data_IF_139921505950
#
_entry.id   IF_139921505950
#
_cell.length_a   1.000
_cell.length_b   1.000
_cell.length_c   1.000
_cell.angle_alpha   90.00
_cell.angle_beta   90.00
_cell.angle_gamma   90.00
#
_symmetry.space_group_name_H-M   'P 1'
#
loop_
_entity.id
_entity.type
_entity.pdbx_description
1 polymer ?
#
# COMPACT_ATOMS: atom_id res chain seq x y z
N UNK A 1 6.73 1.94 18.27
CA UNK A 1 7.52 2.77 17.13
C UNK A 1 8.71 2.36 16.93
N UNK A 2 9.88 2.32 18.58
CA UNK A 2 11.33 1.83 18.16
C UNK A 2 11.37 0.60 17.73
N UNK A 3 11.02 -0.46 18.15
CA UNK A 3 11.05 -1.59 18.15
C UNK A 3 10.83 -2.07 16.56
N UNK A 4 9.82 -1.56 16.37
CA UNK A 4 9.39 -1.73 14.44
C UNK A 4 9.93 -1.44 13.86
N UNK A 5 10.30 0.23 14.00
CA UNK A 5 11.19 0.57 12.96
C UNK A 5 12.72 -0.28 12.82
N UNK A 6 13.10 -0.76 14.33
CA UNK A 6 14.29 -1.37 14.19
C UNK A 6 14.27 -2.86 13.09
N UNK A 7 13.21 -3.37 13.96
CA UNK A 7 13.12 -4.76 12.99
C UNK A 7 13.19 -4.63 11.24
N UNK A 8 12.41 -3.17 10.91
CA UNK A 8 12.36 -3.31 9.72
C UNK A 8 13.00 -3.05 8.93
N UNK A 9 14.20 -1.87 9.78
CA UNK A 9 15.59 -1.82 9.08
C UNK A 9 16.31 -2.81 8.99
N UNK A 10 16.22 -4.24 9.63
CA UNK A 10 17.39 -5.00 9.74
C UNK A 10 16.54 -5.61 8.13
N UNK A 11 15.16 -5.98 8.00
CA UNK A 11 14.55 -6.69 7.32
C UNK A 11 15.01 -5.89 6.33
N UNK A 12 14.87 -4.54 5.97
CA UNK A 12 14.96 -4.14 4.55
C UNK A 12 16.82 -4.28 4.17
N UNK A 13 17.32 -4.16 5.78
CA UNK A 13 19.21 -3.96 5.29
C UNK A 13 19.52 -5.41 4.35
N UNK A 14 19.05 -6.55 4.56
CA UNK A 14 18.98 -7.78 4.25
C UNK A 14 18.14 -8.21 2.86
N UNK A 15 17.66 -7.01 2.90
CA UNK A 15 16.22 -8.01 1.50
C UNK A 15 16.57 -7.26 0.15
N UNK A 16 17.08 -7.91 -1.03
CA UNK A 16 17.22 -7.67 -2.40
C UNK A 16 16.18 -6.69 -2.66
N UNK A 17 16.77 -5.84 -3.94
CA UNK A 17 15.76 -5.05 -4.57
C UNK A 17 14.41 -5.74 -4.56
N UNK A 18 12.72 -5.74 -4.33
CA UNK A 18 11.80 -6.31 -4.39
C UNK A 18 11.24 -5.63 -5.96
N UNK A 19 10.33 -6.87 -6.11
CA UNK A 19 9.60 -6.94 -7.72
C UNK A 19 8.46 -5.53 -7.08
N UNK A 20 7.79 -4.91 -8.53
CA UNK A 20 7.10 -4.48 -7.88
C UNK A 20 5.39 -5.69 -8.18
N UNK A 21 4.56 -5.24 -7.25
CA UNK A 21 3.35 -6.14 -7.50
C UNK A 21 2.95 -6.22 -8.98
N UNK A 22 2.82 -7.99 -9.10
CA UNK A 22 1.77 -7.87 -10.49
C UNK A 22 1.07 -7.48 -10.65
N UNK A 23 -0.33 -8.26 -9.42
CA UNK A 23 -1.05 -7.75 -9.56
C UNK A 23 -1.57 -6.19 -9.44
N UNK A 24 -1.08 -5.67 -8.92
CA UNK A 24 -1.07 -4.20 -9.02
C UNK A 24 -0.73 -3.67 -10.53
N UNK A 25 0.24 -4.07 -11.22
CA UNK A 25 0.42 -3.65 -13.12
C UNK A 25 -0.87 -4.23 -13.25
N UNK A 26 -1.15 -5.19 -13.02
CA UNK A 26 -2.43 -6.01 -14.30
C UNK A 26 -3.23 -5.10 -13.56
N UNK A 27 -4.00 -4.40 -12.62
CA UNK A 27 -5.10 -4.30 -12.18
C UNK A 27 -5.41 -2.35 -12.28
N UNK A 28 -4.47 -1.97 -12.14
CA UNK A 28 -3.92 -0.85 -12.09
C UNK A 28 -5.10 0.37 -12.87
N UNK A 29 -5.55 -0.37 -14.05
CA UNK A 29 -6.11 0.42 -14.24
C UNK A 29 -8.03 0.68 -14.04
N UNK A 30 -7.96 0.10 -13.06
CA UNK A 30 -9.05 -0.06 -12.36
C UNK A 30 -9.36 0.99 -11.18
N UNK A 31 -7.89 1.73 -11.01
CA UNK A 31 -8.10 2.37 -9.90
C UNK A 31 -8.60 3.75 -10.33
N UNK A 32 -8.81 4.69 -9.34
CA UNK A 32 -8.98 6.61 -9.09
C UNK A 32 -7.97 6.88 -9.15
N UNK A 33 -7.73 7.56 -10.97
CA UNK A 33 -6.78 8.66 -11.09
C UNK A 33 -6.26 9.51 -10.08
N UNK A 34 -5.29 10.03 -9.77
CA UNK A 34 -5.16 11.31 -8.83
C UNK A 34 -3.85 11.39 -7.28
N UNK A 35 -4.42 11.51 -6.21
CA UNK A 35 -3.41 11.35 -5.14
C UNK A 35 -3.10 9.88 -4.81
N UNK A 36 -2.36 9.25 -5.03
CA UNK A 36 -2.33 8.16 -4.51
C UNK A 36 -1.48 7.91 -2.65
N UNK A 37 -1.38 7.19 -1.47
CA UNK A 37 -1.51 7.23 -0.25
C UNK A 37 -1.09 5.41 -0.92
N UNK A 38 0.38 5.22 -0.51
CA UNK A 38 1.50 3.93 -0.30
C UNK A 38 1.59 3.53 1.44
N UNK A 39 0.71 2.81 1.51
CA UNK A 39 0.81 2.56 2.96
C UNK A 39 1.67 1.78 3.26
N UNK A 40 2.86 1.63 3.80
CA UNK A 40 4.21 0.83 4.32
C UNK A 40 4.87 0.62 3.05
N UNK A 41 4.85 1.38 2.43
CA UNK A 41 5.52 1.37 0.71
C UNK A 41 6.52 0.69 0.80
N UNK A 42 7.57 0.26 2.11
CA UNK A 42 8.88 -0.43 1.84
C UNK A 42 9.63 0.59 1.04
N UNK A 43 10.39 -0.09 0.11
CA UNK A 43 11.40 0.63 -0.98
C UNK A 43 10.39 1.04 -2.03
N UNK A 44 9.61 1.45 -2.23
CA UNK A 44 8.78 2.29 -3.24
C UNK A 44 8.77 1.59 -4.26
N UNK A 45 8.34 0.55 -4.70
CA UNK A 45 8.48 -0.30 -5.90
C UNK A 45 6.55 0.09 -6.62
N UNK A 46 6.12 -0.32 -5.51
CA UNK A 46 4.43 0.37 -6.11
C UNK A 46 4.18 1.50 -6.24
N UNK A 47 4.86 2.56 -5.53
CA UNK A 47 4.91 3.79 -5.56
C UNK A 47 5.11 4.39 -6.77
N UNK A 48 6.58 3.79 -7.46
CA UNK A 48 7.57 4.15 -8.21
C UNK A 48 6.18 3.79 -9.97
N UNK A 49 5.82 2.44 -9.77
CA UNK A 49 4.54 2.32 -10.92
C UNK A 49 3.30 3.25 -10.67
N UNK A 50 3.01 3.86 -9.85
CA UNK A 50 1.52 4.27 -9.98
C UNK A 50 2.32 5.84 -10.26
N UNK A 51 3.45 6.19 -9.86
CA UNK A 51 4.03 7.58 -10.52
C UNK A 51 4.62 7.79 -11.78
N UNK A 52 5.04 6.61 -12.05
CA UNK A 52 5.32 6.34 -13.75
C UNK A 52 3.82 6.19 -14.36
N UNK A 53 2.73 5.68 -13.65
CA UNK A 53 1.69 5.25 -14.35
C UNK A 53 0.72 7.47 -14.59
N UNK A 54 1.13 7.65 -13.54
CA UNK A 54 0.43 9.68 -13.50
C UNK A 54 -0.25 9.58 -12.33
N UNK A 55 -0.21 8.58 -10.97
CA UNK A 55 -0.55 9.16 -9.85
C UNK A 55 0.42 10.12 -9.18
N UNK A 56 -0.14 11.34 -8.52
CA UNK A 56 0.55 12.10 -7.41
C UNK A 56 0.62 10.92 -6.01
N UNK A 57 2.34 10.27 -5.52
CA UNK A 57 2.18 9.25 -4.82
C UNK A 57 2.98 9.99 -3.63
N UNK A 58 2.06 9.86 -2.54
CA UNK A 58 2.66 9.54 -1.05
C UNK A 58 3.15 7.83 -0.61
N UNK A 59 4.10 7.86 -0.32
CA UNK A 59 4.78 6.89 0.44
C UNK A 59 4.81 7.12 1.37
N UNK A 60 3.90 6.14 2.38
CA UNK A 60 4.53 6.33 3.97
C UNK A 60 5.38 4.62 4.17
N UNK A 61 6.15 5.11 5.26
CA UNK A 61 6.82 3.89 5.89
C UNK A 61 7.58 4.27 7.30
N UNK A 62 7.67 3.26 7.92
CA UNK A 62 8.50 3.54 9.54
C UNK A 62 9.55 3.60 9.88
N UNK A 63 10.11 2.53 8.42
CA UNK A 63 11.49 2.33 8.38
C UNK A 63 12.20 3.45 7.70
N UNK A 64 13.01 3.95 8.28
CA UNK A 64 14.41 5.15 7.72
C UNK A 64 14.79 4.94 6.32
N UNK A 65 15.91 3.44 6.57
CA UNK A 65 16.23 2.77 5.51
C UNK A 65 15.83 2.47 4.17
N UNK A 66 13.89 1.71 4.58
CA UNK A 66 13.22 2.41 3.80
C UNK A 66 12.51 3.92 2.79
N UNK A 67 12.76 4.27 3.69
CA UNK A 67 12.41 6.13 3.19
C UNK A 67 13.32 6.57 2.63
N UNK A 68 14.79 6.05 3.03
CA UNK A 68 15.84 6.67 2.09
C UNK A 68 15.80 6.29 0.89
N UNK A 69 15.67 4.70 1.28
CA UNK A 69 16.14 4.10 -0.03
C UNK A 69 14.44 4.50 -1.38
N UNK A 70 13.77 4.55 -0.96
CA UNK A 70 12.19 5.43 -1.93
C UNK A 70 12.70 6.33 -2.30
N UNK A 71 13.18 7.40 -1.46
CA UNK A 71 13.59 8.85 -2.17
C UNK A 71 14.67 8.68 -3.57
N UNK A 72 15.68 7.87 -3.00
CA UNK A 72 16.80 7.93 -4.08
C UNK A 72 15.99 6.61 -5.34
N UNK A 73 15.26 6.27 -5.42
CA UNK A 73 14.43 5.41 -6.44
C UNK A 73 13.52 6.59 -6.86
N UNK A 74 12.97 7.21 -6.10
CA UNK A 74 12.28 8.25 -6.93
C UNK A 74 13.14 9.61 -7.65
N UNK A 75 13.76 9.60 -7.37
CA UNK A 75 14.86 10.72 -8.21
C UNK A 75 15.64 10.06 -9.13
N UNK A 76 15.98 9.27 -9.09
CA UNK A 76 16.58 8.06 -10.03
C UNK A 76 15.58 8.19 -10.85
N UNK A 77 14.34 7.84 -11.15
CA UNK A 77 13.28 7.54 -12.22
C UNK A 77 12.22 8.70 -12.38
N UNK A 78 12.80 9.96 -11.39
CA UNK A 78 12.15 11.25 -11.62
C UNK A 78 10.49 11.02 -11.55
N UNK A 79 9.89 10.13 -10.57
CA UNK A 79 8.75 9.67 -10.17
C UNK A 79 7.91 10.55 -9.37
N UNK A 80 7.33 11.35 -9.87
CA UNK A 80 6.22 12.33 -8.80
C UNK A 80 5.88 11.54 -7.33
N UNK A 81 7.11 11.13 -6.20
CA UNK A 81 6.75 10.61 -5.10
C UNK A 81 6.92 10.94 -4.04
N UNK A 82 6.39 11.67 -2.94
CA UNK A 82 6.71 12.40 -1.86
C UNK A 82 6.54 11.06 -0.94
N UNK A 83 8.07 10.77 0.05
CA UNK A 83 8.52 9.63 0.88
C UNK A 83 8.18 11.00 2.53
N UNK A 84 7.39 9.84 3.04
CA UNK A 84 7.12 10.10 4.55
C UNK A 84 7.56 9.16 5.31
N UNK A 85 8.51 9.61 6.13
CA UNK A 85 8.80 8.71 7.17
C UNK A 85 7.27 8.52 8.57
N UNK A 86 6.86 7.93 8.90
CA UNK A 86 5.74 7.81 9.85
C UNK A 86 5.26 6.81 9.83
N UNK A 87 4.77 6.30 11.43
CA UNK A 87 3.70 4.98 11.94
C UNK A 87 2.75 5.30 11.20
N UNK A 88 2.19 3.80 10.53
CA UNK A 88 0.84 3.82 10.10
C UNK A 88 -0.37 4.03 11.05
N UNK A 89 -0.19 3.69 12.26
CA UNK A 89 -1.25 4.06 13.16
C UNK A 89 -1.47 5.15 13.87
N UNK A 90 -0.12 6.53 13.35
CA UNK A 90 -0.53 7.41 13.64
C UNK A 90 -0.17 8.58 12.02
N UNK A 91 -0.73 8.04 11.32
CA UNK A 91 -0.55 9.13 9.59
C UNK A 91 -1.15 10.38 9.63
N UNK A 92 0.19 11.11 9.64
CA UNK A 92 0.31 12.46 9.37
C UNK A 92 -0.98 13.58 8.27
N UNK A 93 -1.84 12.47 7.72
CA UNK A 93 -2.45 12.94 6.61
C UNK A 93 -4.29 13.52 7.21
N UNK A 94 -4.86 14.23 6.36
CA UNK A 94 -5.88 14.57 6.42
C UNK A 94 -6.38 14.35 5.03
N UNK A 95 -6.61 13.80 4.20
CA UNK A 95 -6.99 13.23 2.94
C UNK A 95 -7.62 14.02 2.35
N UNK A 96 -8.50 14.30 0.99
CA UNK A 96 -8.50 12.77 0.44
C UNK A 96 -7.73 12.14 -0.22
N UNK A 97 -7.61 11.12 -0.51
CA UNK A 97 -6.53 10.66 -1.17
C UNK A 97 -7.82 9.71 -2.53
N UNK A 98 -7.59 9.69 -3.51
CA UNK A 98 -8.27 9.07 -4.94
C UNK A 98 -7.92 7.20 -5.07
N UNK A 99 -6.74 7.20 -4.44
CA UNK A 99 -6.44 5.96 -4.19
C UNK A 99 -5.50 5.63 -3.22
N UNK A 100 -6.15 4.52 -2.72
CA UNK A 100 -5.16 3.78 -1.49
C UNK A 100 -4.57 2.91 -1.91
N UNK A 101 -2.94 2.13 -1.33
CA UNK A 101 -2.49 0.98 -1.54
C UNK A 101 -1.88 0.31 -0.90
N UNK A 102 -1.91 -1.03 -0.56
CA UNK A 102 -1.60 -1.56 0.80
C UNK A 102 -0.73 -3.16 0.13
N UNK A 103 0.08 -3.09 -0.07
CA UNK A 103 0.95 -4.06 -0.85
C UNK A 103 1.92 -4.67 0.53
N UNK A 104 1.55 -6.42 0.38
CA UNK A 104 2.76 -7.11 1.31
C UNK A 104 2.63 -6.65 2.82
N UNK A 105 1.81 -6.01 2.96
CA UNK A 105 1.48 -5.10 4.50
C UNK A 105 0.23 -5.27 5.00
N UNK A 106 -0.19 -6.02 5.69
CA UNK A 106 -1.49 -5.66 6.41
C UNK A 106 -2.12 -5.36 8.05
N UNK A 107 -2.95 -4.46 8.06
CA UNK A 107 -2.77 -4.21 9.55
C UNK A 107 -4.24 -3.60 9.95
N UNK A 108 -5.04 -4.59 10.25
CA UNK A 108 -6.16 -4.61 10.44
C UNK A 108 -7.16 -3.53 11.29
N UNK A 109 -6.63 -3.44 12.00
CA UNK A 109 -7.12 -2.13 13.66
C UNK A 109 -6.73 -0.57 12.24
N UNK A 110 -6.52 -0.38 11.41
CA UNK A 110 -5.94 0.62 10.45
C UNK A 110 -7.47 0.92 9.42
N UNK A 111 -8.07 -0.08 9.14
CA UNK A 111 -8.78 0.23 8.37
C UNK A 111 -9.65 1.35 8.19
N UNK A 112 -10.68 1.43 9.19
CA UNK A 112 -10.98 2.53 9.93
C UNK A 112 -10.65 3.90 9.37
N UNK A 113 -9.18 3.88 9.60
CA UNK A 113 -8.59 5.20 9.45
C UNK A 113 -8.28 5.66 7.93
N UNK A 114 -7.94 4.61 7.38
CA UNK A 114 -7.49 4.35 6.00
C UNK A 114 -8.99 5.14 4.87
N UNK A 115 -10.53 4.46 5.53
CA UNK A 115 -11.85 4.71 5.02
C UNK A 115 -11.68 6.49 4.75
N UNK A 116 -11.37 6.78 6.32
CA UNK A 116 -11.33 8.41 6.82
C UNK A 116 -10.63 8.96 5.63
N UNK A 117 -9.25 8.45 4.73
CA UNK A 117 -8.63 9.17 4.42
C UNK A 117 -8.79 9.51 3.08
N UNK A 118 -10.07 7.61 2.46
CA UNK A 118 -10.35 7.73 0.67
C UNK A 118 -11.26 8.61 0.91
N UNK A 119 -10.99 9.10 -0.16
CA UNK A 119 -12.19 10.19 -1.37
C UNK A 119 -13.46 9.30 -1.47
N UNK A 120 -14.08 10.03 -1.42
CA UNK A 120 -15.59 9.86 -1.89
C UNK A 120 -15.41 9.06 -3.68
N UNK A 121 -15.54 8.47 -3.79
CA UNK A 121 -15.57 7.59 -5.83
C UNK A 121 -13.93 7.14 -5.63
N UNK A 122 -13.23 7.11 -4.62
CA UNK A 122 -12.04 6.72 -4.47
C UNK A 122 -11.32 5.16 -4.08
N UNK A 123 -10.53 4.82 -4.74
CA UNK A 123 -10.20 2.80 -4.38
C UNK A 123 -9.13 2.67 -3.95
N UNK A 124 -9.15 1.61 -2.99
CA UNK A 124 -8.61 1.02 -2.26
C UNK A 124 -8.29 -0.33 -2.42
N UNK A 125 -6.78 -0.47 -3.16
CA UNK A 125 -6.03 -2.11 -3.39
C UNK A 125 -5.64 -2.43 -2.12
N UNK A 126 -5.93 -4.02 -2.02
CA UNK A 126 -4.99 -4.28 -1.01
C UNK A 126 -4.46 -5.74 -1.74
N UNK A 127 -3.19 -6.23 -1.52
CA UNK A 127 -2.43 -7.34 -1.80
C UNK A 127 -1.69 -7.78 -0.85
N UNK A 128 -2.10 -9.04 -0.31
CA UNK A 128 -1.10 -9.84 0.90
C UNK A 128 -1.55 -11.37 0.18
N UNK A 129 -0.29 -11.83 1.28
CA UNK A 129 -0.68 -13.36 0.87
C UNK A 129 -1.03 -14.32 1.70
N UNK A 130 -1.69 -15.84 1.08
CA UNK A 130 -2.45 -16.15 1.78
C UNK A 130 -1.91 -17.07 2.78
N UNK A 131 -0.73 -17.61 2.27
CA UNK A 131 0.36 -18.31 3.24
C UNK A 131 1.27 -17.97 3.31
N UNK A 132 2.35 -18.00 3.97
CA UNK A 132 3.33 -17.26 4.86
C UNK A 132 3.89 -17.96 6.41
N UNK A 133 5.03 -17.27 6.98
CA UNK A 133 6.16 -17.89 7.93
C UNK A 133 5.55 -17.73 8.94
N UNK A 134 4.70 -16.29 9.06
CA UNK A 134 3.75 -16.14 10.15
C UNK A 134 2.23 -15.71 9.25
N UNK A 135 1.01 -16.37 10.18
CA UNK A 135 0.03 -16.51 10.30
C UNK A 135 -0.77 -15.13 10.02
N UNK A 136 0.13 -14.12 11.19
CA UNK A 136 -0.41 -13.00 11.06
C UNK A 136 -0.20 -11.55 10.11
N UNK A 137 0.64 -11.94 9.07
CA UNK A 137 0.98 -11.66 7.95
C UNK A 137 0.21 -12.15 6.51
N UNK A 138 -0.49 -13.11 6.87
CA UNK A 138 -1.22 -13.48 6.12
C UNK A 138 -2.79 -13.40 6.42
N UNK A 139 -3.56 -13.05 4.99
CA UNK A 139 -4.89 -13.15 5.30
C UNK A 139 -5.62 -14.15 4.57
N UNK A 140 -6.99 -14.85 4.80
CA UNK A 140 -7.99 -15.18 4.06
C UNK A 140 -8.19 -14.63 2.72
N UNK A 141 -9.11 -15.66 2.00
CA UNK A 141 -9.29 -15.43 0.48
C UNK A 141 -10.26 -13.89 0.31
N UNK A 142 -11.17 -13.87 1.32
CA UNK A 142 -12.40 -12.85 1.58
C UNK A 142 -12.05 -11.72 2.50
N UNK A 143 -10.90 -12.45 3.59
CA UNK A 143 -10.97 -11.23 4.33
C UNK A 143 -11.07 -10.25 4.17
N UNK A 144 -10.74 -9.18 2.91
CA UNK A 144 -10.62 -7.81 2.53
C UNK A 144 -12.00 -7.16 2.61
N UNK A 145 -13.01 -8.48 1.90
CA UNK A 145 -14.82 -7.97 1.62
C UNK A 145 -15.05 -8.32 3.10
N UNK A 146 -14.69 -8.36 4.08
CA UNK A 146 -15.26 -8.18 5.40
C UNK A 146 -14.72 -6.78 6.22
N UNK A 147 -13.14 -7.26 5.93
CA UNK A 147 -12.31 -5.78 6.57
C UNK A 147 -12.81 -4.28 5.94
N UNK A 148 -13.46 -4.53 4.55
CA UNK A 148 -13.66 -2.93 3.85
C UNK A 148 -15.35 -3.11 3.37
N UNK A 149 -16.52 -3.56 4.30
CA UNK A 149 -17.75 -4.05 3.46
C UNK A 149 -17.79 -2.79 3.32
N UNK A 150 -17.84 -1.39 3.90
CA UNK A 150 -18.29 -0.26 3.54
C UNK A 150 -17.83 0.29 1.63
N UNK A 151 -16.80 -0.75 1.35
CA UNK A 151 -16.91 -0.45 -0.12
C UNK A 151 -17.63 -1.05 -0.69
N UNK A 152 -17.86 -0.78 -2.36
CA UNK A 152 -18.31 -2.01 -3.30
C UNK A 152 -16.90 -2.37 -3.90
N UNK A 153 -17.25 -3.88 -4.17
CA UNK A 153 -16.20 -4.45 -4.12
C UNK A 153 -15.71 -4.40 -6.19
N UNK A 154 -14.76 -4.07 -6.48
CA UNK A 154 -14.54 -3.80 -8.02
C UNK A 154 -13.94 -5.13 -8.50
N UNK A 155 -12.61 -5.36 -7.29
CA UNK A 155 -12.43 -6.63 -7.64
C UNK A 155 -12.15 -7.74 -6.42
N UNK A 156 -12.50 -8.68 -6.08
CA UNK A 156 -12.11 -9.65 -5.28
C UNK A 156 -11.67 -11.09 -5.57
N UNK A 157 -10.46 -11.66 -5.80
CA UNK A 157 -9.64 -12.38 -6.64
C UNK A 157 -9.08 -13.15 -5.89
N UNK A 158 -7.97 -14.77 -6.05
CA UNK A 158 -6.76 -14.89 -5.37
C UNK A 158 -5.67 -14.66 -6.74
N UNK A 159 -4.93 -14.04 -7.09
CA UNK A 159 -3.69 -14.18 -8.01
C UNK A 159 -2.53 -15.55 -7.25
N UNK A 160 -2.48 -16.74 -7.89
CA UNK A 160 -1.30 -17.14 -6.95
C UNK A 160 -1.35 -17.76 -5.63
N UNK A 161 -0.51 -17.27 -4.94
CA UNK A 161 -0.71 -17.88 -3.42
C UNK A 161 -1.25 -16.30 -2.87
N UNK A 162 -1.87 -15.38 -3.39
CA UNK A 162 -2.04 -13.88 -3.26
C UNK A 162 -3.59 -13.63 -3.02
N UNK A 163 -4.42 -12.94 -1.94
CA UNK A 163 -5.59 -12.52 -1.92
C UNK A 163 -5.26 -11.19 -2.72
N UNK A 164 -6.22 -10.62 -3.59
CA UNK A 164 -6.30 -9.35 -3.81
C UNK A 164 -7.10 -8.45 -3.98
N UNK A 165 -7.62 -7.68 -3.38
CA UNK A 165 -8.80 -6.97 -3.24
C UNK A 165 -8.84 -5.21 -4.12
N UNK A 166 -9.69 -5.01 -4.81
CA UNK A 166 -10.39 -3.51 -4.88
C UNK A 166 -11.43 -3.16 -4.42
N UNK A 167 -11.72 -2.11 -3.48
CA UNK A 167 -13.09 -1.73 -3.50
C UNK A 167 -12.98 -0.50 -3.77
N UNK A 168 -14.41 0.20 -3.79
CA UNK A 168 -14.48 1.79 -4.50
C UNK A 168 -15.21 2.22 -3.18
N UNK A 169 -14.89 3.34 -2.51
CA UNK A 169 -15.95 4.13 -2.11
C UNK A 169 -17.21 4.86 -2.61
N UNK A 170 -18.74 4.71 -2.27
CA UNK A 170 -19.47 5.19 -2.50
C UNK A 170 -19.28 6.63 -2.89
N UNK A 171 -19.44 7.44 -3.65
CA UNK A 171 -19.45 8.83 -4.16
C UNK A 171 -20.26 9.67 -2.93
#
# INVERSE_FOLDING_TARGET
MNADRARWNEKFRKSPQPLPSIPLLMYQGRLTKGRALDVAGGLGETSAVLALAGWSVTLVDISDLAVDRARNRARELRADVRVVQADVFRLPFRGPFETIVMTRFIERSIAGQLMRLLAAGGTLFCEQPLTGISKEYCVQPDEFRTLYADLEPVLSTVEGDRAVFIGRKKA
#
